data_IF_269338410870
#
_entry.id   IF_269338410870
#
_cell.length_a   1.000
_cell.length_b   1.000
_cell.length_c   1.000
_cell.angle_alpha   90.00
_cell.angle_beta   90.00
_cell.angle_gamma   90.00
#
_symmetry.space_group_name_H-M   'P 1'
#
loop_
_entity.id
_entity.type
_entity.pdbx_description
1 polymer ?
#
# COMPACT_ATOMS: atom_id res chain seq x y z
N UNK A 1 -1.92 -19.74 -15.64
CA UNK A 1 -2.49 -18.60 -16.28
C UNK A 1 -3.52 -18.16 -14.83
N UNK A 2 -4.59 -19.08 -14.13
CA UNK A 2 -5.03 -18.54 -13.25
C UNK A 2 -4.90 -18.09 -12.00
N UNK A 3 -4.02 -18.80 -11.41
CA UNK A 3 -3.14 -18.42 -10.62
C UNK A 3 -2.35 -17.11 -10.29
N UNK A 4 -1.41 -16.63 -12.02
CA UNK A 4 -1.00 -15.19 -12.07
C UNK A 4 -2.07 -14.06 -12.05
N UNK A 5 -3.18 -14.89 -12.64
CA UNK A 5 -4.55 -13.60 -12.63
C UNK A 5 -5.17 -13.20 -11.20
N UNK A 6 -5.17 -14.59 -10.34
CA UNK A 6 -5.71 -14.12 -8.84
C UNK A 6 -4.35 -13.34 -7.99
N UNK A 7 -3.23 -13.46 -8.08
CA UNK A 7 -1.95 -12.58 -7.81
C UNK A 7 -2.48 -11.19 -7.89
N UNK A 8 -2.37 -11.17 -9.61
CA UNK A 8 -2.73 -9.56 -9.93
C UNK A 8 -3.76 -8.88 -8.92
N UNK A 9 -4.90 -9.44 -8.87
CA UNK A 9 -5.97 -9.51 -8.75
C UNK A 9 -6.15 -9.11 -7.08
N UNK A 10 -5.21 -10.05 -6.44
CA UNK A 10 -5.25 -9.61 -5.12
C UNK A 10 -4.54 -8.30 -4.74
N UNK A 11 -3.79 -8.32 -5.61
CA UNK A 11 -2.32 -6.93 -5.73
C UNK A 11 -2.91 -5.61 -5.94
N UNK A 12 -3.59 -5.72 -7.36
CA UNK A 12 -4.86 -4.50 -7.02
C UNK A 12 -5.59 -3.78 -6.56
N UNK A 13 -6.33 -4.79 -6.10
CA UNK A 13 -7.99 -4.75 -5.13
C UNK A 13 -7.46 -5.32 -3.65
N UNK A 14 -6.66 -5.28 -3.20
CA UNK A 14 -6.62 -5.33 -2.14
C UNK A 14 -5.41 -4.68 -1.97
N UNK A 15 -4.45 -5.33 -2.24
CA UNK A 15 -2.75 -4.72 -1.49
C UNK A 15 -2.59 -2.95 -1.88
N UNK A 16 -2.96 -2.47 -2.84
CA UNK A 16 -3.22 -1.24 -3.43
C UNK A 16 -4.00 -0.42 -2.00
N UNK A 17 -5.33 -0.71 -2.22
CA UNK A 17 -6.23 -0.07 -1.49
C UNK A 17 -5.91 0.31 -0.04
N UNK A 18 -5.08 -1.02 0.80
CA UNK A 18 -4.78 -1.38 2.24
C UNK A 18 -3.35 -0.33 2.20
N UNK A 19 -2.19 -0.07 1.08
CA UNK A 19 -1.77 0.88 1.35
C UNK A 19 -1.58 1.55 1.05
N UNK A 20 -2.55 1.98 0.46
CA UNK A 20 -3.35 4.12 0.14
C UNK A 20 -3.43 4.13 1.52
N UNK A 21 -4.43 3.28 2.21
CA UNK A 21 -5.44 3.45 3.68
C UNK A 21 -3.99 3.71 4.74
N UNK A 22 -3.28 2.67 4.59
CA UNK A 22 -2.47 3.04 5.54
C UNK A 22 -0.98 4.13 5.89
N UNK A 23 -1.07 4.46 4.51
CA UNK A 23 -0.13 5.68 4.18
C UNK A 23 -1.16 6.98 4.65
N UNK A 24 -1.99 6.82 4.87
CA UNK A 24 -3.15 8.04 4.59
C UNK A 24 -3.38 8.18 6.61
N UNK A 25 -3.20 6.57 7.39
CA UNK A 25 -3.66 6.79 8.53
C UNK A 25 -2.73 7.74 9.42
N UNK A 26 -1.66 7.99 9.76
CA UNK A 26 -0.56 8.95 10.20
C UNK A 26 -1.11 10.29 9.72
N UNK A 27 -1.56 10.31 9.00
CA UNK A 27 -2.03 11.70 8.44
C UNK A 27 -3.60 12.40 8.98
N UNK A 28 -4.47 11.65 8.88
CA UNK A 28 -5.49 11.82 9.26
C UNK A 28 -6.41 11.26 10.59
N UNK A 29 -6.92 11.97 11.74
CA UNK A 29 -6.93 12.43 12.75
C UNK A 29 -8.56 12.80 12.50
N UNK A 30 -9.98 12.00 13.70
CA UNK A 30 -11.22 12.43 13.68
C UNK A 30 -11.48 12.58 15.26
N UNK A 31 -12.04 13.59 15.60
CA UNK A 31 -12.23 13.75 16.81
C UNK A 31 -13.97 13.62 16.42
N UNK A 32 -14.14 13.12 17.78
CA UNK A 32 -15.45 12.67 17.90
C UNK A 32 -16.47 13.70 18.87
N UNK A 33 -16.11 14.35 19.36
CA UNK A 33 -16.78 15.26 19.90
C UNK A 33 -16.93 16.66 19.12
N UNK A 34 -16.45 16.53 18.73
CA UNK A 34 -16.49 18.06 17.71
C UNK A 34 -16.69 17.59 15.75
N UNK A 35 -17.16 16.19 15.64
CA UNK A 35 -17.29 15.36 14.56
C UNK A 35 -16.66 16.29 13.00
N UNK A 36 -14.60 16.80 13.59
CA UNK A 36 -14.04 17.31 12.60
C UNK A 36 -13.10 15.72 11.83
N UNK A 37 -13.25 15.60 10.73
CA UNK A 37 -11.87 14.90 10.19
C UNK A 37 -11.13 16.05 9.89
N UNK A 38 -9.87 16.09 10.56
CA UNK A 38 -8.49 16.75 10.57
C UNK A 38 -7.31 15.74 9.52
N UNK A 39 -7.29 16.42 8.07
CA UNK A 39 -6.09 16.33 7.42
C UNK A 39 -4.21 16.56 7.64
N UNK A 40 -3.67 15.96 8.25
CA UNK A 40 -2.31 16.59 8.89
C UNK A 40 -1.26 16.18 7.76
N UNK A 41 -1.20 17.36 6.51
CA UNK A 41 -0.44 17.29 5.34
C UNK A 41 0.77 17.74 6.08
N UNK A 42 1.75 17.61 6.89
CA UNK A 42 3.42 17.75 7.21
C UNK A 42 4.02 17.05 5.67
N UNK A 43 5.29 17.75 6.06
CA UNK A 43 6.22 17.07 5.19
C UNK A 43 6.35 15.58 5.48
N UNK A 44 6.76 15.44 6.85
CA UNK A 44 6.66 14.14 7.59
C UNK A 44 5.45 13.15 7.30
N UNK A 45 4.29 14.11 7.33
CA UNK A 45 2.98 12.58 7.05
C UNK A 45 3.09 11.92 5.51
N UNK A 46 4.04 12.97 4.85
CA UNK A 46 3.84 12.99 3.33
C UNK A 46 5.19 12.04 2.78
N UNK A 47 6.07 11.96 3.58
CA UNK A 47 7.29 11.16 3.82
C UNK A 47 6.86 9.69 4.13
N UNK A 48 6.23 9.87 4.98
CA UNK A 48 5.78 8.37 5.62
C UNK A 48 4.89 7.77 5.01
N UNK A 49 3.57 8.43 4.36
CA UNK A 49 2.97 7.79 3.51
C UNK A 49 3.44 7.45 2.30
N UNK A 50 4.16 8.27 1.40
CA UNK A 50 5.35 7.70 -0.03
C UNK A 50 6.05 6.75 0.13
N UNK A 51 6.70 6.51 1.34
CA UNK A 51 7.26 5.33 2.30
C UNK A 51 6.44 4.03 1.82
N UNK A 52 5.44 4.37 2.54
CA UNK A 52 4.73 2.94 2.78
C UNK A 52 4.11 2.83 1.15
N UNK A 53 3.94 3.23 0.12
CA UNK A 53 3.24 3.13 -0.84
C UNK A 53 4.12 2.97 -1.54
N UNK A 54 5.11 3.18 -1.93
CA UNK A 54 6.14 2.83 -2.25
C UNK A 54 7.33 1.19 -2.21
N UNK A 55 7.13 0.97 -0.46
CA UNK A 55 7.50 -0.13 0.15
C UNK A 55 6.22 -1.49 0.03
N UNK A 56 5.20 -1.08 -0.32
CA UNK A 56 3.97 -1.85 -0.78
C UNK A 56 4.04 -2.19 -2.53
N UNK A 57 3.97 -0.99 -3.27
CA UNK A 57 4.42 -1.45 -4.87
C UNK A 57 5.49 -1.75 -5.02
N UNK A 58 6.70 -1.37 -4.66
CA UNK A 58 8.13 -1.74 -5.42
C UNK A 58 8.54 -2.81 -4.49
N UNK A 59 7.72 -3.28 -3.32
CA UNK A 59 8.33 -4.29 -2.74
C UNK A 59 7.49 -5.97 -3.21
N UNK A 60 6.24 -5.47 -3.44
CA UNK A 60 5.55 -6.83 -4.21
C UNK A 60 5.90 -6.62 -5.95
N UNK A 61 6.54 -5.73 -6.47
CA UNK A 61 7.59 -6.07 -7.58
C UNK A 61 8.59 -6.62 -7.68
N UNK A 62 9.45 -6.10 -6.75
CA UNK A 62 10.71 -6.76 -6.13
C UNK A 62 10.49 -8.27 -5.70
N UNK A 63 9.35 -9.01 -5.02
CA UNK A 63 9.08 -10.30 -4.97
C UNK A 63 8.82 -11.01 -5.66
N UNK A 64 7.93 -10.30 -6.72
CA UNK A 64 7.55 -11.18 -7.94
C UNK A 64 8.94 -11.95 -9.20
N UNK A 65 10.02 -10.81 -8.90
CA UNK A 65 11.19 -10.90 -9.70
C UNK A 65 12.10 -11.86 -8.65
N UNK A 66 11.71 -11.53 -7.73
CA UNK A 66 12.88 -13.00 -6.63
C UNK A 66 12.28 -14.06 -7.51
N UNK A 67 10.96 -14.15 -6.59
CA UNK A 67 10.04 -15.63 -6.88
C UNK A 67 10.81 -16.27 -8.60
N UNK A 68 10.40 -15.28 -9.69
CA UNK A 68 10.93 -15.49 -10.90
C UNK A 68 11.94 -16.20 -11.05
N UNK A 69 13.31 -15.26 -10.35
CA UNK A 69 15.07 -15.79 -10.11
C UNK A 69 14.81 -17.16 -9.90
N UNK A 70 14.28 -16.98 -8.48
CA UNK A 70 14.44 -18.50 -7.77
C UNK A 70 13.50 -19.84 -8.17
N UNK A 71 13.39 -19.99 -9.42
CA UNK A 71 12.37 -20.29 -9.78
C UNK A 71 10.68 -21.41 -9.63
N UNK A 72 10.36 -20.31 -9.18
CA UNK A 72 8.84 -20.25 -9.00
C UNK A 72 7.90 -19.85 -10.11
N UNK A 73 7.45 -20.79 -10.71
CA UNK A 73 6.51 -20.22 -11.67
C UNK A 73 5.27 -19.23 -10.98
N UNK A 74 5.08 -17.80 -11.34
CA UNK A 74 4.08 -17.01 -11.03
C UNK A 74 3.19 -17.13 -12.68
#
# INVERSE_FOLDING_TARGET
MFQSQLALALRVLLLYPLAGLLAALPSVDFDQASGVLSIDLTTASTLIGTAIWLAVSGGTFGLSRLAKTLGWAV
#
